data_IF_021931732381
#
_entry.id   IF_021931732381
#
_cell.length_a   1.000
_cell.length_b   1.000
_cell.length_c   1.000
_cell.angle_alpha   90.00
_cell.angle_beta   90.00
_cell.angle_gamma   90.00
#
_symmetry.space_group_name_H-M   'P 1'
#
loop_
_entity.id
_entity.type
_entity.pdbx_description
1 polymer ?
#
# COMPACT_ATOMS: atom_id res chain seq x y z
N UNK A 1 56.38 13.14 4.67
CA UNK A 1 55.58 12.77 3.28
C UNK A 1 54.34 11.87 3.82
N UNK A 2 53.27 12.63 3.82
CA UNK A 2 52.30 11.91 4.28
C UNK A 2 51.43 11.44 2.96
N UNK A 3 50.94 10.02 2.77
CA UNK A 3 50.29 9.68 1.97
C UNK A 3 48.67 9.81 2.34
N UNK A 4 48.49 10.68 1.22
CA UNK A 4 46.87 10.69 1.51
C UNK A 4 46.22 9.97 0.82
N UNK A 5 45.69 8.73 1.73
CA UNK A 5 44.63 7.49 1.29
C UNK A 5 43.21 8.23 0.26
N UNK A 6 43.61 7.89 -0.77
CA UNK A 6 42.51 8.54 -1.54
C UNK A 6 40.96 7.07 -1.48
N UNK A 7 40.27 7.08 -0.88
CA UNK A 7 39.15 6.42 -0.95
C UNK A 7 38.58 6.23 -2.09
N UNK A 8 38.78 5.00 -2.16
CA UNK A 8 37.82 4.27 -3.74
C UNK A 8 36.61 4.88 -3.63
N UNK A 9 35.84 5.52 -4.97
CA UNK A 9 34.66 5.73 -4.60
C UNK A 9 34.13 3.99 -4.60
N UNK A 10 32.54 3.78 -3.68
CA UNK A 10 32.10 2.83 -3.67
C UNK A 10 31.51 1.95 -5.32
N UNK A 11 31.89 1.01 -5.65
CA UNK A 11 31.10 0.88 -6.94
C UNK A 11 29.72 0.26 -7.03
N UNK A 12 29.20 1.31 -7.43
CA UNK A 12 27.60 1.19 -7.61
C UNK A 12 27.04 -0.56 -7.88
N UNK A 13 26.19 -1.29 -7.03
CA UNK A 13 25.61 -2.31 -7.00
C UNK A 13 25.32 -2.94 -8.27
N UNK A 14 25.48 -3.68 -8.25
CA UNK A 14 24.93 -4.18 -9.84
C UNK A 14 23.34 -4.60 -9.87
N UNK A 15 23.00 -4.04 -11.27
CA UNK A 15 21.67 -3.63 -11.18
C UNK A 15 21.01 -4.43 -10.83
N UNK A 16 21.29 -5.80 -11.49
CA UNK A 16 20.26 -6.78 -10.55
C UNK A 16 19.84 -6.81 -9.03
N UNK A 17 21.24 -6.06 -8.59
CA UNK A 17 21.05 -6.63 -6.88
C UNK A 17 20.09 -5.17 -6.34
N UNK A 18 19.88 -4.31 -7.22
CA UNK A 18 18.98 -2.88 -7.09
C UNK A 18 17.87 -3.85 -7.47
N UNK A 19 17.06 -4.29 -8.57
CA UNK A 19 16.21 -4.67 -8.55
C UNK A 19 14.90 -5.37 -8.05
N UNK A 20 16.20 -6.91 -7.53
CA UNK A 20 15.54 -7.65 -6.00
C UNK A 20 15.10 -7.01 -4.98
N UNK A 21 16.33 -6.19 -4.79
CA UNK A 21 15.94 -5.05 -3.74
C UNK A 21 14.23 -4.46 -3.51
N UNK A 22 14.10 -4.16 -4.77
CA UNK A 22 13.10 -3.15 -5.02
C UNK A 22 11.73 -3.82 -5.00
N UNK A 23 12.07 -5.44 -5.44
CA UNK A 23 10.96 -6.39 -5.06
C UNK A 23 10.32 -6.76 -3.55
N UNK A 24 11.85 -7.20 -3.01
CA UNK A 24 11.94 -7.49 -1.64
C UNK A 24 11.41 -6.41 -0.67
N UNK A 25 11.24 -5.12 -1.28
CA UNK A 25 10.70 -3.78 0.00
C UNK A 25 9.09 -3.80 0.06
N UNK A 26 8.78 -3.68 -1.68
CA UNK A 26 7.41 -4.20 -1.78
C UNK A 26 6.81 -5.46 -1.18
N UNK A 27 7.02 -6.66 -1.27
CA UNK A 27 6.84 -7.81 -0.66
C UNK A 27 7.02 -7.31 0.96
N UNK A 28 8.30 -6.89 0.92
CA UNK A 28 7.75 -6.30 3.13
C UNK A 28 6.82 -5.79 2.83
N UNK A 29 6.47 -4.87 2.32
CA UNK A 29 5.38 -3.44 2.75
C UNK A 29 4.17 -4.17 2.51
N UNK A 30 3.64 -5.65 1.77
CA UNK A 30 2.59 -6.20 1.75
C UNK A 30 2.31 -6.79 2.92
N UNK A 31 3.28 -7.34 3.60
CA UNK A 31 3.56 -8.66 4.21
C UNK A 31 2.83 -7.70 6.12
N UNK A 32 3.62 -6.21 5.71
CA UNK A 32 3.29 -5.05 7.03
C UNK A 32 1.61 -4.64 6.57
N UNK A 33 1.16 -4.47 5.50
CA UNK A 33 -0.37 -3.74 5.69
C UNK A 33 -0.88 -4.87 5.89
N UNK A 34 -1.00 -6.17 5.48
CA UNK A 34 -1.48 -7.26 6.22
C UNK A 34 -1.55 -7.35 7.49
N UNK A 35 -0.66 -6.62 8.36
CA UNK A 35 -0.93 -7.03 9.71
C UNK A 35 -2.15 -5.97 9.80
N UNK A 36 -2.10 -4.32 8.99
CA UNK A 36 -3.54 -3.54 9.10
C UNK A 36 -4.43 -4.38 10.00
N UNK A 37 -4.98 -5.18 8.91
CA UNK A 37 -6.60 -5.76 9.17
C UNK A 37 -6.91 -5.71 10.60
N UNK A 38 -6.15 -6.92 11.47
CA UNK A 38 -6.63 -7.36 12.74
C UNK A 38 -6.21 -6.61 13.80
N UNK A 39 -5.18 -5.46 13.49
CA UNK A 39 -5.25 -4.28 14.16
C UNK A 39 -6.29 -3.41 14.09
N UNK A 40 -6.83 -3.20 13.10
CA UNK A 40 -8.24 -2.11 13.01
C UNK A 40 -9.03 -2.67 13.34
N UNK A 41 -9.16 -4.16 13.33
CA UNK A 41 -10.66 -5.30 13.99
C UNK A 41 -10.79 -5.25 15.60
N UNK A 42 -9.53 -5.27 16.11
CA UNK A 42 -9.06 -5.05 17.57
C UNK A 42 -9.36 -3.50 18.12
N UNK A 43 -8.49 -2.41 17.06
CA UNK A 43 -9.13 -1.67 17.24
C UNK A 43 -10.74 -1.05 17.43
N UNK A 44 -11.31 -1.59 16.62
CA UNK A 44 -12.61 -1.21 16.17
C UNK A 44 -13.66 -2.03 16.94
N UNK A 45 -13.20 -3.04 17.80
CA UNK A 45 -14.14 -3.60 18.96
C UNK A 45 -13.68 -2.90 20.37
N UNK A 46 -12.60 -2.50 20.28
CA UNK A 46 -12.41 -2.04 21.75
C UNK A 46 -12.64 -0.60 21.47
N UNK A 47 -12.82 0.44 20.66
CA UNK A 47 -13.10 1.85 20.90
C UNK A 47 -14.17 2.32 20.27
N UNK A 48 -15.10 1.41 19.29
CA UNK A 48 -16.32 2.00 18.29
C UNK A 48 -15.85 2.85 17.41
N UNK A 49 -14.63 2.96 16.91
CA UNK A 49 -13.81 4.06 16.34
C UNK A 49 -14.08 3.50 14.48
N UNK A 50 -14.22 4.38 13.69
CA UNK A 50 -14.84 4.37 12.50
C UNK A 50 -13.26 3.96 11.62
N UNK A 51 -13.78 2.65 10.04
CA UNK A 51 -12.51 2.77 9.42
C UNK A 51 -11.95 4.35 9.09
N UNK A 52 -12.47 5.09 8.85
CA UNK A 52 -11.82 6.40 8.08
C UNK A 52 -11.29 7.45 9.55
N UNK A 53 -11.61 7.07 10.80
CA UNK A 53 -10.91 7.93 11.42
C UNK A 53 -10.24 7.20 12.17
N UNK A 54 -9.85 5.73 12.19
CA UNK A 54 -8.33 4.58 12.08
C UNK A 54 -7.39 5.22 11.04
N UNK A 55 -7.92 5.30 9.85
CA UNK A 55 -6.91 5.71 8.54
C UNK A 55 -6.57 6.93 8.81
N UNK A 56 -7.54 8.31 9.43
CA UNK A 56 -6.64 9.32 9.74
C UNK A 56 -5.78 9.25 10.95
N UNK A 57 -5.74 8.46 11.68
CA UNK A 57 -5.02 8.73 12.68
C UNK A 57 -3.76 8.02 12.39
N UNK A 58 -3.70 6.44 11.56
CA UNK A 58 -2.23 6.06 11.43
C UNK A 58 -1.63 7.04 10.70
N UNK A 59 -2.32 7.79 9.38
CA UNK A 59 -1.90 8.52 9.05
C UNK A 59 -1.41 9.95 9.42
N UNK A 60 -1.98 10.49 10.44
CA UNK A 60 -1.55 11.49 11.20
C UNK A 60 -0.12 11.28 12.06
N UNK A 61 -0.22 9.74 12.86
CA UNK A 61 0.78 9.18 13.51
C UNK A 61 2.29 9.33 12.93
N UNK A 62 2.03 8.49 11.74
CA UNK A 62 3.07 8.44 10.42
C UNK A 62 3.50 9.81 10.29
N UNK A 63 2.64 10.96 10.18
CA UNK A 63 3.14 12.07 9.34
C UNK A 63 3.96 12.73 10.87
N UNK A 64 3.41 12.65 11.71
CA UNK A 64 4.13 13.13 13.09
C UNK A 64 5.40 12.79 13.55
N UNK A 65 5.50 11.57 13.26
CA UNK A 65 6.85 10.66 13.70
C UNK A 65 7.71 11.00 12.79
N UNK A 66 7.33 10.99 11.17
CA UNK A 66 8.18 11.29 10.25
C UNK A 66 8.88 12.93 9.78
N UNK A 67 7.94 13.77 10.41
CA UNK A 67 8.17 15.08 10.85
C UNK A 67 9.43 14.93 12.01
N UNK A 68 9.35 14.30 12.72
CA UNK A 68 9.98 14.31 14.07
C UNK A 68 11.21 13.86 13.27
N UNK A 69 11.23 12.81 12.91
CA UNK A 69 12.53 11.94 12.26
C UNK A 69 13.11 12.66 11.30
N UNK A 70 12.62 13.99 10.53
CA UNK A 70 12.94 14.64 9.61
C UNK A 70 13.49 16.12 10.07
N UNK A 71 13.30 16.67 10.93
CA UNK A 71 12.92 17.58 11.56
C UNK A 71 14.28 19.02 11.16
N UNK A 72 15.39 17.85 11.43
CA UNK A 72 16.58 18.48 10.37
C UNK A 72 16.97 19.11 8.67
N UNK A 73 15.97 18.16 8.15
CA UNK A 73 15.83 18.19 7.02
C UNK A 73 14.61 19.15 6.37
N UNK A 74 13.87 19.94 7.00
CA UNK A 74 12.36 20.38 6.84
C UNK A 74 13.20 21.36 5.65
N UNK A 75 14.04 22.21 5.20
CA UNK A 75 14.37 22.87 4.61
C UNK A 75 14.40 21.97 3.08
N UNK A 76 15.14 20.68 2.95
CA UNK A 76 15.37 19.61 2.16
C UNK A 76 13.50 19.35 1.52
N UNK A 77 12.95 18.89 2.36
CA UNK A 77 11.28 18.40 2.25
C UNK A 77 10.76 19.79 1.59
N UNK A 78 10.78 20.99 1.85
CA UNK A 78 10.47 22.38 1.89
C UNK A 78 10.88 22.42 -0.41
N UNK A 79 12.04 22.09 -0.37
CA UNK A 79 12.73 22.45 -1.42
C UNK A 79 12.69 21.34 -2.13
N UNK A 80 12.54 20.38 -2.17
CA UNK A 80 11.59 19.15 -2.94
C UNK A 80 9.90 19.41 -3.54
N UNK A 81 9.35 20.14 -2.42
CA UNK A 81 8.13 20.34 -2.96
C UNK A 81 7.92 21.43 -3.79
N UNK A 82 8.78 22.30 -3.59
CA UNK A 82 8.47 23.69 -4.67
C UNK A 82 9.31 23.52 -5.97
N UNK A 83 10.06 21.92 -5.64
CA UNK A 83 10.81 21.66 -7.18
C UNK A 83 9.65 21.01 -7.85
N UNK A 84 9.47 20.11 -7.21
CA UNK A 84 7.96 19.05 -7.65
C UNK A 84 7.04 19.23 -7.42
N UNK A 85 6.07 20.56 -7.02
CA UNK A 85 4.85 20.33 -6.55
C UNK A 85 3.73 18.88 -6.84
N UNK A 86 3.36 19.17 -8.07
CA UNK A 86 2.39 18.43 -8.74
C UNK A 86 2.70 17.05 -8.21
N UNK A 87 3.29 16.42 -8.74
CA UNK A 87 3.72 14.71 -8.37
C UNK A 87 3.40 14.44 -6.77
N UNK A 88 4.62 14.90 -6.36
CA UNK A 88 3.97 15.23 -4.42
C UNK A 88 3.07 15.25 -3.97
N UNK A 89 2.46 16.45 -4.21
CA UNK A 89 0.80 17.00 -3.99
C UNK A 89 -0.13 15.63 -4.23
N UNK A 90 -0.20 15.20 -5.30
CA UNK A 90 -0.93 14.16 -5.88
C UNK A 90 -0.94 12.95 -5.74
N UNK A 91 0.43 12.45 -4.96
CA UNK A 91 0.76 11.63 -4.36
C UNK A 91 0.17 11.25 -2.73
N UNK A 92 0.02 12.88 -2.01
CA UNK A 92 -0.62 12.63 -0.69
C UNK A 92 -1.83 12.73 -1.02
N UNK A 93 -2.53 13.95 -2.03
CA UNK A 93 -4.30 13.55 -1.50
C UNK A 93 -4.83 12.22 -2.77
N UNK A 94 -4.11 11.27 -3.45
CA UNK A 94 -4.23 10.54 -4.24
C UNK A 94 -4.13 9.52 -2.55
N UNK A 95 -3.35 9.37 -2.31
CA UNK A 95 -3.24 8.36 -0.83
C UNK A 95 -4.44 8.63 0.25
N UNK A 96 -4.78 10.03 0.57
CA UNK A 96 -5.70 10.30 1.53
C UNK A 96 -7.26 9.90 0.70
N UNK A 97 -7.75 10.24 -0.92
CA UNK A 97 -8.55 10.37 -1.50
C UNK A 97 -9.07 8.63 -1.55
N UNK A 98 -7.96 7.73 -1.59
CA UNK A 98 -8.57 6.22 -2.42
C UNK A 98 -8.87 5.51 -1.23
N UNK A 99 -8.15 6.33 -0.11
CA UNK A 99 -8.11 5.08 1.45
C UNK A 99 -10.05 5.54 1.33
N UNK A 100 -10.29 7.32 1.55
CA UNK A 100 -11.30 7.85 2.05
C UNK A 100 -12.53 6.27 0.81
N UNK A 101 -12.25 6.53 -0.24
CA UNK A 101 -13.42 5.90 -1.15
C UNK A 101 -12.94 4.07 -0.96
N UNK A 102 -12.09 3.83 -0.12
CA UNK A 102 -12.20 2.47 0.24
C UNK A 102 -12.89 2.22 1.36
N UNK A 103 -12.85 3.11 2.34
CA UNK A 103 -13.68 3.16 3.73
C UNK A 103 -14.93 3.09 3.38
N UNK A 104 -15.55 4.43 1.94
CA UNK A 104 -17.26 4.45 1.96
C UNK A 104 -17.32 2.91 1.01
N UNK A 105 -16.32 2.25 0.31
CA UNK A 105 -16.96 0.85 0.19
C UNK A 105 -17.27 -0.14 0.74
N UNK A 106 -16.14 -0.19 2.31
CA UNK A 106 -16.40 -1.12 2.68
C UNK A 106 -17.56 -0.44 3.43
N UNK A 107 -17.87 0.51 3.91
CA UNK A 107 -19.30 0.90 4.30
C UNK A 107 -20.87 1.10 3.82
N UNK A 108 -20.66 0.65 2.52
CA UNK A 108 -21.84 0.15 1.54
C UNK A 108 -22.01 -0.85 0.71
N UNK A 109 -20.90 -1.63 0.56
CA UNK A 109 -20.80 -2.99 -0.14
C UNK A 109 -19.81 -4.02 0.46
N UNK A 110 -19.50 -4.11 1.61
CA UNK A 110 -18.84 -4.38 2.52
C UNK A 110 -17.10 -4.78 2.41
N UNK A 111 -16.75 -4.98 3.13
CA UNK A 111 -15.24 -5.75 3.40
C UNK A 111 -14.77 -6.39 2.31
N UNK A 112 -15.62 -7.63 1.82
CA UNK A 112 -14.85 -8.37 0.74
C UNK A 112 -15.07 -7.56 -0.42
N UNK A 113 -16.29 -7.26 -0.66
CA UNK A 113 -16.51 -6.58 -2.33
C UNK A 113 -15.83 -5.52 -2.37
N UNK A 114 -15.44 -4.33 -1.22
CA UNK A 114 -14.40 -3.40 -1.51
C UNK A 114 -12.91 -3.43 -2.14
N UNK A 115 -12.55 -4.58 -0.89
CA UNK A 115 -11.00 -5.19 -1.26
C UNK A 115 -10.82 -6.17 -2.42
N UNK A 116 -11.76 -7.15 -2.68
CA UNK A 116 -11.61 -7.66 -4.45
C UNK A 116 -11.61 -6.45 -5.11
N UNK A 117 -12.45 -5.59 -5.51
CA UNK A 117 -12.70 -4.54 -6.78
C UNK A 117 -11.14 -3.22 -6.43
N UNK A 118 -11.30 -2.92 -5.14
CA UNK A 118 -10.14 -2.14 -5.72
C UNK A 118 -8.57 -2.26 -5.45
N UNK A 119 -8.35 -3.99 -4.54
CA UNK A 119 -6.78 -4.47 -5.06
C UNK A 119 -6.98 -4.83 -5.98
N UNK A 120 -7.87 -5.79 -6.42
CA UNK A 120 -7.99 -6.11 -7.98
C UNK A 120 -7.90 -5.56 -9.01
N UNK A 121 -8.58 -4.57 -9.24
CA UNK A 121 -8.43 -3.50 -10.50
C UNK A 121 -7.05 -2.69 -10.33
N UNK A 122 -6.54 -2.44 -9.43
CA UNK A 122 -5.06 -1.29 -8.96
C UNK A 122 -3.75 -2.26 -9.97
N UNK A 123 -3.23 -3.10 -10.04
CA UNK A 123 -2.22 -3.90 -10.89
C UNK A 123 -3.12 -4.05 -12.55
N UNK A 124 -4.74 -4.41 -12.84
CA UNK A 124 -4.69 -4.30 -14.07
C UNK A 124 -4.53 -3.17 -14.67
N UNK A 125 -5.31 -2.25 -13.89
CA UNK A 125 -5.33 -0.57 -14.73
C UNK A 125 -3.32 0.11 -14.59
N UNK A 126 -2.95 -0.25 -13.96
CA UNK A 126 -1.22 -0.26 -13.35
C UNK A 126 -0.76 -1.13 -14.69
N UNK A 127 -0.98 -2.13 -15.37
CA UNK A 127 -0.38 -2.95 -16.10
C UNK A 127 -1.17 -2.22 -17.38
N UNK A 128 -2.45 -2.16 -18.00
CA UNK A 128 -2.67 -1.60 -18.58
C UNK A 128 -1.98 -0.04 -19.35
N UNK A 129 -1.76 0.72 -18.31
CA UNK A 129 -1.32 2.17 -18.36
C UNK A 129 -0.15 1.74 -18.84
N UNK A 130 1.10 0.98 -18.30
CA UNK A 130 2.68 0.73 -18.41
C UNK A 130 2.27 -0.12 -19.91
N UNK A 131 1.73 -0.99 -20.44
CA UNK A 131 1.37 -1.46 -21.46
C UNK A 131 0.77 -0.73 -22.98
N UNK A 132 0.12 0.35 -22.57
CA UNK A 132 -0.43 1.71 -23.25
C UNK A 132 0.88 2.23 -23.93
N UNK A 133 1.09 3.04 -22.17
CA UNK A 133 2.28 3.87 -22.39
C UNK A 133 3.97 3.35 -23.63
N UNK A 134 3.91 2.05 -23.21
CA UNK A 134 5.48 0.93 -24.33
C UNK A 134 4.84 0.64 -25.02
N UNK A 135 3.44 1.53 -25.68
CA UNK A 135 2.93 0.47 -27.68
C UNK A 135 3.10 -1.01 -27.43
N UNK A 136 3.08 -1.72 -25.97
CA UNK A 136 3.68 -2.73 -26.38
C UNK A 136 1.99 -3.88 -25.41
N UNK A 137 1.89 -5.03 -25.93
CA UNK A 137 0.72 -6.15 -25.38
C UNK A 137 1.49 -6.91 -24.23
N UNK A 138 0.86 -6.92 -23.17
CA UNK A 138 2.05 -7.63 -22.00
C UNK A 138 2.01 -9.20 -22.54
N UNK A 139 3.31 -9.69 -22.45
CA UNK A 139 3.41 -11.01 -22.57
C UNK A 139 2.27 -11.79 -21.64
N UNK A 140 2.50 -13.45 -22.52
CA UNK A 140 1.48 -14.04 -21.59
C UNK A 140 2.19 -14.74 -20.32
N UNK A 141 3.48 -14.49 -20.09
CA UNK A 141 4.03 -14.88 -18.61
C UNK A 141 3.07 -13.88 -17.43
N UNK A 142 3.38 -12.15 -18.21
CA UNK A 142 3.05 -10.96 -17.19
C UNK A 142 1.40 -11.33 -16.99
N UNK A 143 0.66 -11.58 -18.53
CA UNK A 143 -0.59 -12.08 -18.11
C UNK A 143 -1.17 -13.00 -17.09
N UNK A 144 -0.89 -14.36 -17.41
CA UNK A 144 -0.64 -15.16 -17.22
C UNK A 144 -0.23 -14.66 -14.97
N UNK A 145 0.75 -14.26 -14.67
CA UNK A 145 0.91 -14.13 -13.31
C UNK A 145 -0.30 -12.66 -12.62
N UNK A 146 -0.56 -11.87 -13.71
CA UNK A 146 -1.85 -10.82 -13.30
C UNK A 146 -3.33 -11.56 -12.86
N UNK A 147 -3.43 -12.58 -13.66
CA UNK A 147 -4.75 -13.36 -13.73
C UNK A 147 -4.30 -14.21 -12.34
N UNK A 148 -3.81 -15.09 -11.87
CA UNK A 148 -3.42 -15.95 -10.88
C UNK A 148 -3.77 -15.08 -9.92
N UNK A 149 -2.60 -13.56 -9.43
CA UNK A 149 -2.79 -12.83 -8.26
C UNK A 149 -4.28 -12.48 -8.22
N UNK A 150 -4.65 -11.99 -8.77
CA UNK A 150 -6.52 -11.62 -8.89
C UNK A 150 -7.17 -12.51 -8.49
N UNK A 151 -7.18 -13.71 -9.39
CA UNK A 151 -8.04 -15.12 -8.69
C UNK A 151 -7.46 -15.45 -7.43
N UNK A 152 -6.52 -15.55 -7.00
CA UNK A 152 -6.03 -15.47 -5.67
C UNK A 152 -6.60 -14.69 -4.16
N UNK A 153 -6.62 -13.16 -5.09
CA UNK A 153 -7.29 -12.05 -4.07
C UNK A 153 -8.54 -12.85 -4.27
N UNK A 154 -9.15 -13.03 -5.35
CA UNK A 154 -10.83 -13.49 -4.87
C UNK A 154 -10.94 -14.68 -4.29
N UNK A 155 -10.40 -15.73 -4.14
CA UNK A 155 -10.43 -16.92 -3.58
C UNK A 155 -10.27 -16.63 -2.13
N UNK A 156 -9.31 -15.83 -1.13
CA UNK A 156 -8.94 -15.55 -0.42
C UNK A 156 -10.27 -14.75 0.57
N UNK A 157 -10.61 -13.82 -0.24
CA UNK A 157 -11.82 -12.64 0.34
C UNK A 157 -13.01 -13.04 -0.21
N UNK A 158 -13.19 -13.81 -0.67
CA UNK A 158 -14.57 -14.25 -0.82
C UNK A 158 -14.68 -15.27 -0.10
N UNK A 159 -13.31 -16.32 0.59
CA UNK A 159 -13.81 -17.02 1.65
C UNK A 159 -13.88 -16.80 2.95
N UNK A 160 -13.64 -15.60 3.05
CA UNK A 160 -13.48 -14.92 4.54
C UNK A 160 -14.77 -14.03 4.56
N UNK A 161 -15.39 -13.88 3.87
CA UNK A 161 -16.64 -12.99 3.91
C UNK A 161 -17.03 -13.14 4.88
N UNK A 162 -17.92 -11.89 5.58
CA UNK A 162 -18.96 -12.56 6.83
C UNK A 162 -20.68 -12.41 5.66
N UNK A 163 -21.23 -13.68 5.70
CA UNK A 163 -22.00 -13.51 5.15
C UNK A 163 -23.67 -12.71 5.36
N UNK A 164 -23.52 -12.35 7.05
CA UNK A 164 -23.98 -11.20 7.59
C UNK A 164 -23.84 -9.94 6.98
N UNK A 165 -22.57 -9.84 6.67
CA UNK A 165 -22.34 -8.25 6.38
C UNK A 165 -23.38 -7.42 5.94
N UNK A 166 -23.78 -6.14 6.24
CA UNK A 166 -25.00 -5.28 5.57
C UNK A 166 -24.51 -5.02 4.24
N UNK A 167 -24.51 -4.76 3.41
CA UNK A 167 -24.75 -3.81 2.08
C UNK A 167 -25.48 -2.65 1.95
N UNK A 168 -25.44 -2.18 2.47
CA UNK A 168 -26.67 -1.20 2.65
C UNK A 168 -27.11 -0.37 0.98
N UNK A 169 -26.09 0.31 0.16
CA UNK A 169 -26.12 0.61 -0.83
C UNK A 169 -24.76 -0.28 -2.24
N UNK A 170 -25.40 -1.58 -2.56
CA UNK A 170 -24.02 -2.38 -3.36
C UNK A 170 -23.28 -1.46 -4.40
N UNK A 171 -24.13 -1.02 -5.23
CA UNK A 171 -23.67 -0.13 -6.63
C UNK A 171 -22.76 0.91 -6.07
N UNK A 172 -23.24 1.48 -4.86
CA UNK A 172 -22.37 2.49 -4.74
C UNK A 172 -21.11 2.33 -4.04
N UNK A 173 -21.15 1.40 -3.40
CA UNK A 173 -19.89 0.89 -2.84
C UNK A 173 -19.01 0.20 -3.61
N UNK A 174 -19.39 -0.58 -4.71
CA UNK A 174 -18.60 -0.91 -6.34
C UNK A 174 -17.98 -0.07 -6.75
N UNK A 175 -18.63 1.47 -7.10
CA UNK A 175 -18.45 2.76 -7.85
C UNK A 175 -17.39 3.14 -7.10
N UNK A 176 -17.36 3.27 -5.47
CA UNK A 176 -16.51 3.32 -4.54
C UNK A 176 -15.38 2.34 -4.43
N UNK A 177 -15.36 1.73 -4.57
CA UNK A 177 -14.10 0.61 -4.66
C UNK A 177 -13.31 0.61 -5.75
N UNK A 178 -14.27 0.69 -6.94
CA UNK A 178 -13.45 0.90 -8.58
C UNK A 178 -12.90 1.85 -8.44
N UNK A 179 -13.34 3.47 -7.57
CA UNK A 179 -12.87 4.56 -7.67
C UNK A 179 -11.45 4.52 -6.66
N UNK A 180 -11.62 4.01 -5.77
CA UNK A 180 -10.46 3.44 -4.98
C UNK A 180 -9.32 3.00 -5.79
N UNK A 181 -9.56 1.46 -6.33
CA UNK A 181 -8.28 1.06 -7.40
C UNK A 181 -7.97 2.22 -8.40
N UNK A 182 -8.67 2.67 -9.02
CA UNK A 182 -8.19 3.69 -9.88
C UNK A 182 -7.14 4.73 -9.17
N UNK A 183 -7.76 4.93 -8.31
CA UNK A 183 -6.90 6.22 -7.29
C UNK A 183 -5.57 5.33 -6.75
N UNK A 184 -5.82 3.93 -6.64
CA UNK A 184 -4.46 3.65 -6.01
C UNK A 184 -3.38 3.59 -7.06
N UNK A 185 -4.26 2.61 -7.79
CA UNK A 185 -3.54 2.62 -9.51
C UNK A 185 -2.44 3.67 -9.83
N UNK A 186 -3.28 4.71 -9.84
CA UNK A 186 -2.84 6.06 -10.82
C UNK A 186 -1.91 6.87 -9.23
N UNK A 187 -1.93 7.20 -8.06
CA UNK A 187 -0.95 7.50 -7.40
C UNK A 187 0.00 6.69 -7.38
N UNK A 188 0.16 5.18 -7.30
CA UNK A 188 0.86 4.10 -7.42
C UNK A 188 2.15 4.37 -8.59
N UNK A 189 1.53 5.01 -9.84
CA UNK A 189 2.33 5.46 -11.09
C UNK A 189 2.85 6.84 -10.76
N UNK A 190 1.98 7.60 -10.15
CA UNK A 190 2.87 8.77 -9.62
C UNK A 190 3.92 8.80 -9.06
N UNK A 191 3.56 8.27 -7.50
CA UNK A 191 4.64 7.85 -6.48
C UNK A 191 5.74 7.52 -7.33
N UNK A 192 5.94 6.71 -8.19
CA UNK A 192 6.79 5.75 -9.00
C UNK A 192 7.68 7.05 -9.52
N UNK A 193 6.98 7.93 -10.18
CA UNK A 193 7.73 9.45 -10.81
C UNK A 193 8.61 9.91 -9.85
N UNK A 194 7.34 10.27 -8.88
CA UNK A 194 8.21 11.40 -7.86
C UNK A 194 9.22 10.15 -7.48
N UNK A 195 9.47 9.11 -6.95
CA UNK A 195 10.27 8.52 -6.70
C UNK A 195 11.32 8.48 -6.63
N UNK A 196 11.67 8.49 -8.45
CA UNK A 196 13.15 8.91 -9.01
C UNK A 196 13.20 9.55 -8.70
N UNK A 197 12.70 10.99 -8.65
CA UNK A 197 13.25 12.47 -8.30
C UNK A 197 13.22 13.03 -6.86
N UNK A 198 13.05 12.20 -5.54
CA UNK A 198 13.41 12.84 -4.32
C UNK A 198 13.50 11.39 -3.45
N UNK A 199 14.09 11.81 -2.02
CA UNK A 199 13.90 10.11 -1.66
C UNK A 199 13.13 9.86 -0.63
N UNK A 200 12.80 8.52 -0.67
CA UNK A 200 11.82 7.96 0.03
C UNK A 200 11.41 8.46 1.06
N UNK A 201 12.35 8.59 2.14
CA UNK A 201 11.81 9.53 3.30
C UNK A 201 11.11 10.53 3.36
N UNK A 202 11.52 11.50 2.17
CA UNK A 202 10.68 12.70 1.91
C UNK A 202 9.16 12.62 1.71
N UNK A 203 9.37 11.51 0.20
CA UNK A 203 8.34 10.98 -0.23
C UNK A 203 7.09 10.73 0.71
N UNK A 204 7.51 10.18 1.40
CA UNK A 204 6.65 9.35 2.71
C UNK A 204 6.50 10.57 3.21
N UNK A 205 6.85 11.48 4.19
CA UNK A 205 6.26 12.43 4.82
C UNK A 205 5.83 13.51 4.29
N UNK A 206 6.09 13.92 2.95
CA UNK A 206 5.21 14.87 2.23
C UNK A 206 3.40 13.87 2.17
N UNK A 207 3.38 12.63 1.99
CA UNK A 207 2.16 11.72 1.43
C UNK A 207 1.77 12.09 2.19
N UNK A 208 2.15 11.27 3.46
CA UNK A 208 1.53 10.95 4.67
C UNK A 208 0.69 12.45 5.70
N UNK A 209 1.70 13.55 5.15
CA UNK A 209 0.64 15.13 5.93
C UNK A 209 -0.07 15.48 4.54
N UNK A 210 -0.07 15.32 3.90
CA UNK A 210 -0.84 15.93 2.46
C UNK A 210 -2.31 14.63 2.61
N UNK A 211 -1.95 13.22 3.10
CA UNK A 211 -3.29 12.49 2.55
C UNK A 211 -3.66 12.43 4.17
N UNK A 212 -3.43 13.11 5.38
CA UNK A 212 -4.10 12.82 6.71
C UNK A 212 -4.64 14.29 6.43
N UNK A 213 -4.20 15.22 5.72
CA UNK A 213 -4.78 16.78 5.49
C UNK A 213 -6.22 16.27 4.62
N UNK A 214 -5.88 15.51 3.73
CA UNK A 214 -7.47 15.08 2.88
C UNK A 214 -8.10 14.02 3.53
N UNK A 215 -7.60 13.59 4.18
CA UNK A 215 -8.28 12.69 5.01
C UNK A 215 -9.25 12.70 6.58
N UNK A 216 -8.30 14.06 6.63
CA UNK A 216 -9.14 14.72 7.99
C UNK A 216 -10.75 15.11 8.38
N UNK A 217 -10.93 15.64 6.72
CA UNK A 217 -12.67 15.88 6.55
C UNK A 217 -14.02 15.20 6.81
N UNK A 218 -13.74 13.97 6.74
CA UNK A 218 -13.91 12.54 6.37
C UNK A 218 -13.87 11.98 7.87
N UNK A 219 -12.50 11.93 8.61
CA UNK A 219 -12.20 11.30 9.65
C UNK A 219 -13.44 12.44 10.88
N UNK A 220 -12.89 13.83 10.53
CA UNK A 220 -13.88 14.50 11.64
C UNK A 220 -15.59 14.61 11.99
N UNK A 221 -16.12 13.93 10.66
CA UNK A 221 -17.22 14.16 10.36
C UNK A 221 -17.99 12.54 11.02
N UNK A 222 -17.02 11.82 11.15
CA UNK A 222 -16.83 10.48 11.76
C UNK A 222 -16.59 10.23 12.95
N UNK A 223 -16.06 11.64 13.53
CA UNK A 223 -15.10 11.18 15.08
C UNK A 223 -14.36 10.95 15.37
N UNK A 224 -13.37 11.44 15.93
CA UNK A 224 -12.07 11.36 16.10
C UNK A 224 -11.53 10.94 17.33
N UNK A 225 -12.17 11.12 18.28
CA UNK A 225 -12.28 10.84 19.58
C UNK A 225 -11.64 9.29 20.16
N UNK A 226 -10.35 9.05 20.66
CA UNK A 226 -9.69 8.29 21.21
C UNK A 226 -9.55 7.89 22.27
N UNK A 227 -10.12 6.84 23.17
CA UNK A 227 -10.09 6.62 24.26
C UNK A 227 -8.46 6.56 24.89
N UNK A 228 -7.52 7.52 25.43
CA UNK A 228 -6.14 6.82 25.86
C UNK A 228 -6.32 5.62 27.03
N UNK A 229 -6.32 4.94 26.17
CA UNK A 229 -5.68 3.24 26.68
C UNK A 229 -4.33 2.40 26.34
N UNK A 230 -3.54 1.59 27.36
CA UNK A 230 -2.35 1.54 26.69
C UNK A 230 -2.44 0.48 25.13
N UNK A 231 -3.38 -0.68 25.20
CA UNK A 231 -3.88 -1.21 23.87
C UNK A 231 -3.95 -0.31 22.67
N UNK A 232 -5.22 0.69 22.92
CA UNK A 232 -4.94 1.88 21.66
C UNK A 232 -4.08 2.20 21.49
N UNK A 233 -3.12 2.74 22.20
CA UNK A 233 -2.16 3.74 21.97
C UNK A 233 -1.22 2.56 20.98
N UNK A 234 -0.86 1.67 21.63
CA UNK A 234 0.10 0.74 21.45
C UNK A 234 -0.44 -0.11 19.79
N UNK A 235 -1.81 -0.44 19.79
CA UNK A 235 -2.24 -0.42 17.80
C UNK A 235 -2.17 0.54 17.43
N UNK A 236 -2.31 1.81 17.41
CA UNK A 236 -2.47 3.05 16.54
C UNK A 236 -0.85 3.86 16.86
N UNK A 237 0.20 3.15 17.21
CA UNK A 237 1.23 3.19 17.08
C UNK A 237 1.78 2.52 16.01
N UNK A 238 1.48 1.32 15.95
CA UNK A 238 1.76 -0.06 14.73
C UNK A 238 1.21 0.58 13.78
N UNK A 239 -0.21 0.97 13.49
CA UNK A 239 -0.60 1.30 12.31
C UNK A 239 -0.33 2.21 12.08
N UNK A 240 0.34 3.50 13.04
CA UNK A 240 0.76 4.71 12.18
C UNK A 240 2.43 4.65 11.70
N UNK A 241 3.37 3.96 12.55
CA UNK A 241 4.69 3.81 12.56
C UNK A 241 5.14 2.42 11.83
N UNK A 242 4.52 1.67 11.88
CA UNK A 242 4.92 0.08 11.12
C UNK A 242 4.35 0.32 10.01
N UNK A 243 2.83 0.40 10.06
CA UNK A 243 2.14 0.23 8.61
C UNK A 243 1.93 1.27 7.76
N UNK A 244 2.19 2.41 8.35
CA UNK A 244 2.37 3.38 7.54
C UNK A 244 3.24 4.23 7.01
N UNK A 245 4.40 4.66 8.29
CA UNK A 245 6.12 5.25 8.38
C UNK A 245 6.65 4.39 7.54
N UNK A 246 6.64 3.09 7.98
CA UNK A 246 7.92 2.00 7.81
C UNK A 246 7.62 1.88 6.17
N UNK A 247 5.94 1.07 6.03
CA UNK A 247 5.76 0.21 4.89
C UNK A 247 5.72 1.10 3.18
N UNK A 248 5.18 2.36 3.86
CA UNK A 248 5.23 3.65 2.74
C UNK A 248 6.95 4.35 2.70
N UNK A 249 7.78 4.05 3.17
CA UNK A 249 9.34 3.83 2.78
C UNK A 249 9.59 3.25 1.96
N UNK A 250 9.57 1.64 2.27
CA UNK A 250 9.69 1.00 1.79
C UNK A 250 9.32 0.67 0.28
N UNK A 251 7.30 1.25 0.19
CA UNK A 251 7.10 1.29 -0.88
C UNK A 251 7.89 1.94 -1.66
N UNK A 252 7.85 3.36 -1.57
CA UNK A 252 7.93 4.43 -2.41
C UNK A 252 10.11 4.07 -2.79
N UNK A 253 10.85 3.40 -1.55
CA UNK A 253 11.93 2.67 -2.20
C UNK A 253 11.91 1.74 -2.85
N UNK A 254 11.22 0.71 -3.18
CA UNK A 254 10.97 0.03 -3.89
C UNK A 254 10.65 0.28 -4.87
N UNK A 255 9.60 1.07 -5.45
CA UNK A 255 8.88 1.61 -6.36
C UNK A 255 10.13 2.48 -7.85
N UNK A 256 11.19 2.90 -6.63
CA UNK A 256 12.41 3.24 -7.84
C UNK A 256 12.82 2.15 -8.87
N UNK A 257 12.69 1.08 -8.75
CA UNK A 257 13.36 -0.23 -9.31
C UNK A 257 12.24 -0.86 -10.00
N UNK A 258 11.06 -1.46 -9.04
CA UNK A 258 9.94 -1.62 -9.33
C UNK A 258 8.75 -1.21 -10.39
N UNK A 259 8.40 -1.81 -11.34
CA UNK A 259 7.16 -1.46 -12.11
C UNK A 259 6.21 -1.29 -11.00
N UNK A 260 4.98 0.08 -11.84
CA UNK A 260 4.09 0.33 -10.90
C UNK A 260 2.99 -1.09 -10.68
N UNK A 261 2.67 -1.83 -11.71
CA UNK A 261 2.08 -2.90 -12.34
C UNK A 261 2.37 -4.12 -11.08
N UNK A 262 3.97 -4.16 -11.05
CA UNK A 262 4.36 -5.09 -10.37
C UNK A 262 4.56 -5.07 -8.95
N UNK A 263 4.30 -3.48 -8.46
CA UNK A 263 4.57 -3.16 -7.26
C UNK A 263 2.98 -3.35 -6.55
N UNK A 264 1.99 -3.16 -6.99
CA UNK A 264 0.83 -3.31 -6.90
C UNK A 264 0.22 -4.78 -6.98
N UNK A 265 1.16 -5.82 -7.66
CA UNK A 265 0.69 -7.37 -7.60
C UNK A 265 1.10 -7.79 -6.32
N UNK A 266 2.84 -7.58 -5.90
CA UNK A 266 2.83 -7.80 -4.82
C UNK A 266 2.17 -7.03 -3.63
N UNK A 267 1.87 -6.23 -3.45
CA UNK A 267 1.01 -5.61 -2.27
C UNK A 267 -0.12 -6.46 -2.28
N UNK A 268 -0.83 -7.62 -3.12
CA UNK A 268 -1.87 -8.53 -2.92
C UNK A 268 -1.38 -9.43 -1.72
N UNK A 269 -0.11 -9.60 -1.11
CA UNK A 269 0.10 -9.82 0.22
C UNK A 269 -0.61 -10.35 1.38
N UNK A 270 -0.71 -8.37 1.05
CA UNK A 270 -1.88 -8.28 2.37
C UNK A 270 -3.47 -8.51 2.27
N UNK A 271 -4.26 -9.11 2.01
CA UNK A 271 -4.90 -10.18 1.99
C UNK A 271 -4.80 -11.61 2.72
N UNK A 272 -3.57 -12.03 1.42
CA UNK A 272 -3.32 -13.66 2.03
C UNK A 272 -2.53 -13.37 3.95
N UNK A 273 -1.89 -12.00 4.35
CA UNK A 273 -0.77 -11.85 5.51
C UNK A 273 -2.08 -11.99 6.60
N UNK A 274 -3.51 -11.09 5.97
CA UNK A 274 -3.88 -10.88 6.99
C UNK A 274 -4.74 -12.30 7.61
N UNK A 275 -5.41 -13.12 6.13
CA UNK A 275 -5.80 -14.01 6.27
C UNK A 275 -5.29 -15.02 7.25
N UNK A 276 -3.53 -15.43 7.13
CA UNK A 276 -2.84 -15.99 8.07
C UNK A 276 -2.77 -15.35 9.35
N UNK A 277 -2.90 -13.99 9.34
CA UNK A 277 -2.79 -14.01 11.11
C UNK A 277 -4.37 -13.67 11.82
N UNK A 278 -5.64 -14.02 10.84
CA UNK A 278 -6.73 -14.33 11.52
C UNK A 278 -6.45 -15.51 12.51
N UNK A 279 -6.34 -16.70 11.81
CA UNK A 279 -6.19 -18.16 11.66
C UNK A 279 -4.96 -17.97 12.68
N UNK A 280 -3.68 -17.40 13.07
CA UNK A 280 -3.11 -17.24 13.95
C UNK A 280 -3.70 -16.58 15.49
N UNK A 281 -3.82 -15.45 15.21
CA UNK A 281 -4.03 -14.59 16.25
C UNK A 281 -5.61 -14.94 16.61
N UNK A 282 -6.63 -15.20 16.11
CA UNK A 282 -7.96 -15.01 16.08
C UNK A 282 -8.60 -15.90 16.11
N UNK A 283 -7.73 -17.49 15.99
CA UNK A 283 -8.61 -18.72 15.53
C UNK A 283 -9.21 -18.88 15.05
N UNK A 284 -9.50 -18.40 13.58
CA UNK A 284 -10.08 -18.23 12.75
C UNK A 284 -10.24 -19.66 11.77
N UNK A 285 -11.07 -20.32 11.24
CA UNK A 285 -11.12 -21.62 10.36
C UNK A 285 -10.15 -20.83 9.40
N UNK A 286 -9.32 -21.62 8.72
CA UNK A 286 -8.79 -21.64 7.40
C UNK A 286 -9.49 -22.70 6.47
N UNK A 287 -10.22 -21.77 5.59
CA UNK A 287 -11.07 -22.46 4.85
C UNK A 287 -10.50 -23.14 3.38
N UNK A 288 -10.38 -24.08 2.95
CA UNK A 288 -10.02 -24.16 1.59
C UNK A 288 -9.56 -23.72 0.16
N UNK A 289 -10.71 -22.96 0.41
CA UNK A 289 -10.28 -21.55 -1.00
C UNK A 289 -9.03 -20.57 -0.28
N UNK A 290 -9.27 -20.38 1.10
CA UNK A 290 -7.75 -19.33 1.29
C UNK A 290 -7.08 -19.91 0.86
N UNK A 291 -6.74 -21.68 1.54
CA UNK A 291 -5.28 -21.91 1.15
C UNK A 291 -5.19 -22.11 -0.22
N UNK A 292 -6.02 -22.79 -1.47
CA UNK A 292 -6.36 -22.56 -2.62
C UNK A 292 -5.29 -21.05 -3.08
N UNK A 293 -6.46 -20.51 -2.97
CA UNK A 293 -6.03 -18.57 -3.37
C UNK A 293 -4.59 -17.62 -2.61
N UNK A 294 -4.13 -18.60 -1.24
CA UNK A 294 -2.71 -18.19 -0.89
C UNK A 294 -1.55 -18.91 -1.76
N UNK A 295 -2.15 -20.32 -2.40
CA UNK A 295 -0.67 -21.03 -3.21
C UNK A 295 -0.80 -20.21 -4.69
N UNK A 296 -1.93 -19.86 -4.90
CA UNK A 296 -2.59 -19.51 -6.63
C UNK A 296 -2.09 -18.12 -6.41
N UNK A 297 -1.71 -17.39 -5.39
CA UNK A 297 -1.15 -15.46 -5.38
C UNK A 297 0.75 -15.93 -5.20
N UNK A 298 0.74 -16.86 -4.16
CA UNK A 298 2.31 -16.80 -3.74
C UNK A 298 3.14 -17.78 -5.36
N UNK A 299 2.46 -18.14 -5.83
CA UNK A 299 2.90 -18.86 -7.51
C UNK A 299 3.02 -17.66 -8.31
N UNK A 300 2.04 -16.81 -8.35
CA UNK A 300 2.22 -15.32 -8.95
C UNK A 300 3.21 -14.23 -8.27
N UNK A 301 3.38 -14.32 -7.23
CA UNK A 301 4.55 -13.34 -6.93
C UNK A 301 5.57 -14.10 -7.17
N UNK A 302 6.28 -15.47 -6.78
CA UNK A 302 7.22 -15.96 -7.26
C UNK A 302 7.61 -15.82 -8.80
N UNK A 303 6.61 -16.07 -9.41
CA UNK A 303 6.44 -15.29 -11.09
C UNK A 303 7.45 -14.61 -11.41
N UNK A 304 7.09 -13.43 -10.37
CA UNK A 304 7.48 -12.23 -10.40
C UNK A 304 8.84 -12.12 -10.28
N UNK A 305 9.63 -13.04 -8.74
CA UNK A 305 10.52 -13.12 -8.73
C UNK A 305 11.57 -13.33 -10.22
N UNK A 306 10.97 -14.39 -10.44
CA UNK A 306 11.73 -15.60 -12.26
C UNK A 306 11.58 -15.05 -13.15
N UNK A 307 10.57 -13.37 -13.16
CA UNK A 307 10.67 -13.04 -14.63
C UNK A 307 12.55 -12.34 -14.62
N UNK A 308 12.59 -12.37 -15.92
CA UNK A 308 13.84 -11.64 -16.69
C UNK A 308 13.75 -9.91 -16.06
N UNK A 309 14.31 -9.54 -15.42
CA UNK A 309 14.45 -8.06 -14.71
C UNK A 309 14.92 -7.70 -16.34
N UNK A 310 13.79 -7.40 -17.23
CA UNK A 310 14.56 -6.76 -18.59
C UNK A 310 14.53 -5.04 -18.00
N UNK A 311 15.79 -4.72 -17.99
CA UNK A 311 16.17 -3.18 -17.96
C UNK A 311 15.76 -2.57 -19.39
N UNK A 312 14.23 -1.70 -18.86
CA UNK A 312 13.53 -0.36 -19.23
C UNK A 312 14.28 0.43 -19.80
N UNK A 313 15.19 0.75 -20.57
CA UNK A 313 15.48 2.34 -20.63
C UNK A 313 15.09 3.51 -20.59
#
# INVERSE_FOLDING_TARGET
>A
VSLSRTARPATPAPVVDQARTGLIQITVTGVLWGTTGVAVQLLRDSTGLSPVSIGFHRLAIAALVLLACTAGRLRTILAALRAAPVPLLLTGVGLGLYQALYFAAVAWAGVSVATVVSLGVAPVLAAAWESARARQIPGPVRLGTLVAAVTGLVLITTATADPSASAPAPLLGLLAAAGSGLGYAVTTLISRHASQHTTPMTLTTISTVIGALTLAPFALASGIAVPVRPDTVALLLHLGVITTAVAYALFYAGLRTTPGSVAALLTLLEPLTAAVLAVALLHEPLPLPVVVGGVVLLSAVAATYLAPQSSTP
#
